data_IF_094870964280
#
_entry.id   IF_094870964280
#
_cell.length_a   1.000
_cell.length_b   1.000
_cell.length_c   1.000
_cell.angle_alpha   90.00
_cell.angle_beta   90.00
_cell.angle_gamma   90.00
#
_symmetry.space_group_name_H-M   'P 1'
#
loop_
_entity.id
_entity.type
_entity.pdbx_description
1 polymer ?
#
# COMPACT_ATOMS: atom_id res chain seq x y z
N UNK A 1 4.11 -7.72 -2.90
CA UNK A 1 4.28 -6.64 -1.44
C UNK A 1 3.26 -7.58 -0.51
N UNK A 2 4.04 -7.11 0.87
CA UNK A 2 3.26 -7.71 1.77
C UNK A 2 2.44 -7.05 2.77
N UNK A 3 1.48 -7.57 3.28
CA UNK A 3 0.45 -6.84 4.07
C UNK A 3 0.32 -7.21 5.43
N UNK A 4 0.64 -6.59 6.57
CA UNK A 4 0.50 -7.13 8.02
C UNK A 4 -0.27 -6.32 9.38
N UNK A 5 -1.88 -6.14 8.84
CA UNK A 5 -2.49 -5.30 10.30
C UNK A 5 -2.25 -3.70 9.19
N UNK A 6 -1.78 -2.98 9.89
CA UNK A 6 -1.52 -1.50 9.11
C UNK A 6 -0.08 -1.39 8.98
N UNK A 7 0.87 -2.49 8.84
CA UNK A 7 2.22 -2.19 8.49
C UNK A 7 2.35 -3.04 6.18
N UNK A 8 2.67 -2.12 5.54
CA UNK A 8 2.58 -2.48 4.15
C UNK A 8 4.02 -2.52 3.63
N UNK A 9 4.54 -3.42 3.01
CA UNK A 9 5.85 -3.80 2.33
C UNK A 9 5.61 -3.43 1.26
N UNK A 10 6.69 -2.57 0.31
CA UNK A 10 6.44 -2.80 -1.03
C UNK A 10 7.85 -2.15 -1.53
N UNK A 11 8.28 -2.67 -3.01
CA UNK A 11 9.30 -2.75 -2.94
C UNK A 11 9.67 -0.92 -3.78
N UNK A 12 10.51 -0.28 -3.35
CA UNK A 12 10.39 0.90 -4.02
C UNK A 12 10.42 1.41 -5.14
N UNK A 13 10.89 0.14 -6.54
CA UNK A 13 10.47 0.44 -7.70
C UNK A 13 9.32 0.79 -8.23
N UNK A 14 8.30 0.55 -7.55
CA UNK A 14 7.01 0.71 -7.06
C UNK A 14 6.27 1.86 -7.50
N UNK A 15 5.66 2.42 -8.83
CA UNK A 15 4.83 3.82 -8.63
C UNK A 15 4.02 3.93 -7.41
N UNK A 16 4.31 4.53 -6.66
CA UNK A 16 3.19 4.90 -5.44
C UNK A 16 3.07 6.43 -5.09
N UNK A 17 1.95 6.34 -4.19
CA UNK A 17 1.69 8.20 -3.42
C UNK A 17 1.33 7.45 -1.96
N UNK A 18 2.15 7.54 -1.17
CA UNK A 18 1.11 7.14 0.60
C UNK A 18 1.08 8.28 1.59
N UNK A 19 0.19 8.44 2.11
CA UNK A 19 0.47 8.50 3.41
C UNK A 19 0.33 8.18 4.67
N UNK A 20 1.20 8.37 5.43
CA UNK A 20 1.26 7.82 6.35
C UNK A 20 2.90 7.10 6.86
N UNK A 21 3.40 6.46 8.22
CA UNK A 21 4.84 6.54 8.09
C UNK A 21 5.44 5.69 7.84
N UNK A 22 6.81 5.54 7.84
CA UNK A 22 7.97 4.98 7.49
C UNK A 22 8.47 4.49 7.83
N UNK A 23 8.39 3.43 8.63
CA UNK A 23 9.09 2.64 9.98
C UNK A 23 10.06 2.03 9.63
N UNK A 24 9.91 0.88 8.01
CA UNK A 24 11.09 0.60 7.86
C UNK A 24 11.47 0.82 6.33
N UNK A 25 12.71 1.47 5.96
CA UNK A 25 13.30 1.82 4.72
C UNK A 25 14.54 0.83 4.89
N UNK A 26 14.37 0.15 3.40
CA UNK A 26 16.00 -0.41 2.99
C UNK A 26 16.46 -0.05 2.02
N UNK A 27 17.46 -0.62 0.63
CA UNK A 27 17.79 0.18 -0.28
C UNK A 27 16.77 -0.30 -1.43
N UNK A 28 15.90 -1.27 -1.53
CA UNK A 28 15.08 -2.30 -2.26
C UNK A 28 13.66 -2.36 -1.87
N UNK A 29 13.17 -1.97 -0.49
CA UNK A 29 12.05 -1.87 -0.27
C UNK A 29 11.43 -0.95 1.13
N UNK A 30 10.17 -0.39 1.15
CA UNK A 30 10.01 0.43 2.10
C UNK A 30 8.55 -0.88 2.56
N UNK A 31 8.75 -0.31 3.80
CA UNK A 31 7.14 -0.77 4.72
C UNK A 31 6.57 0.77 5.47
N UNK A 32 5.53 1.06 5.27
CA UNK A 32 4.74 2.18 5.62
C UNK A 32 3.65 1.71 6.58
N UNK A 33 3.20 2.02 7.90
CA UNK A 33 2.53 2.10 8.83
C UNK A 33 1.34 3.07 8.50
N UNK A 34 0.08 2.65 8.63
CA UNK A 34 -0.61 3.22 8.84
C UNK A 34 -1.08 3.84 10.10
N UNK A 35 -0.80 5.26 10.69
CA UNK A 35 -0.72 6.17 12.11
C UNK A 35 -2.14 6.20 11.92
N UNK A 36 -2.71 6.87 11.31
CA UNK A 36 -4.63 7.47 11.18
C UNK A 36 -5.10 6.93 10.17
N UNK A 37 -6.07 7.35 10.52
CA UNK A 37 -7.12 7.20 9.34
C UNK A 37 -7.48 8.26 7.78
N UNK A 38 -6.30 8.86 7.60
CA UNK A 38 -6.42 9.56 6.62
C UNK A 38 -5.15 8.76 5.86
N UNK A 39 -4.04 8.01 6.83
CA UNK A 39 -3.28 7.24 6.06
C UNK A 39 -3.96 6.67 4.76
N UNK A 40 -3.26 6.54 4.00
CA UNK A 40 -3.65 5.69 2.27
C UNK A 40 -2.08 5.34 1.43
N UNK A 41 -2.04 4.12 0.55
CA UNK A 41 -0.98 3.46 -0.23
C UNK A 41 -1.85 3.61 -1.35
N UNK A 42 -1.43 4.50 -2.72
CA UNK A 42 -1.97 4.71 -3.82
C UNK A 42 -0.88 4.20 -4.57
N UNK A 43 -1.43 3.00 -5.54
CA UNK A 43 -0.19 2.54 -6.23
C UNK A 43 -0.80 2.41 -7.78
N UNK A 44 -0.04 3.11 -8.52
CA UNK A 44 -0.28 3.52 -9.95
C UNK A 44 0.38 2.33 -10.87
N UNK A 45 -0.32 2.10 -12.25
CA UNK A 45 0.12 1.12 -13.17
C UNK A 45 1.38 2.14 -14.21
N UNK A 46 2.12 1.68 -14.92
CA UNK A 46 3.23 2.39 -15.80
C UNK A 46 2.33 3.11 -17.17
N UNK A 47 1.05 3.29 -17.14
CA UNK A 47 0.20 4.18 -18.39
C UNK A 47 -0.18 5.62 -16.83
N UNK A 48 0.35 5.54 -15.47
CA UNK A 48 0.03 6.74 -14.57
C UNK A 48 -1.63 6.87 -14.39
N UNK A 49 -2.27 5.15 -14.59
CA UNK A 49 -3.58 4.95 -14.19
C UNK A 49 -3.27 4.78 -13.05
N UNK A 50 -4.31 4.94 -11.66
CA UNK A 50 -4.56 3.95 -10.21
C UNK A 50 -5.28 2.96 -10.41
N UNK A 51 -4.16 1.94 -9.82
CA UNK A 51 -4.51 0.47 -10.05
C UNK A 51 -4.97 0.03 -9.16
N UNK A 52 -4.53 0.65 -7.71
CA UNK A 52 -5.23 0.22 -6.39
C UNK A 52 -4.75 1.62 -5.40
N UNK A 53 -5.92 1.29 -4.70
CA UNK A 53 -5.89 2.45 -3.34
C UNK A 53 -6.06 1.74 -2.25
N UNK A 54 -5.20 1.65 -1.33
CA UNK A 54 -5.49 1.13 0.12
C UNK A 54 -5.55 2.20 1.23
N UNK A 55 -6.50 1.83 1.98
CA UNK A 55 -6.72 2.80 3.56
C UNK A 55 -6.37 2.00 4.63
N UNK A 56 -6.05 2.60 5.12
CA UNK A 56 -5.61 2.14 7.14
C UNK A 56 -6.83 2.43 7.66
N UNK A 57 -7.98 1.41 7.92
CA UNK A 57 -8.97 1.54 8.46
C UNK A 57 -8.86 0.40 9.67
N UNK A 58 -9.48 0.54 11.14
CA UNK A 58 -9.87 -0.10 11.94
C UNK A 58 -8.72 -1.55 12.47
N UNK A 59 -6.96 -1.11 12.20
CA UNK A 59 -5.90 -1.72 12.41
C UNK A 59 -6.18 -2.71 11.16
N UNK A 60 -5.97 -2.60 10.40
CA UNK A 60 -6.60 -3.25 9.09
C UNK A 60 -6.16 -2.37 7.58
N UNK A 61 -5.46 -3.37 7.16
CA UNK A 61 -5.37 -2.31 5.48
C UNK A 61 -6.36 -2.95 4.59
N UNK A 62 -7.38 -2.05 4.04
CA UNK A 62 -8.42 -2.17 3.43
C UNK A 62 -8.63 -1.90 2.13
N UNK A 63 -9.19 -2.59 1.11
CA UNK A 63 -9.15 -1.51 0.00
C UNK A 63 -10.38 -0.70 -0.07
N UNK A 64 -10.11 0.36 -1.17
CA UNK A 64 -10.84 1.47 -1.01
C UNK A 64 -12.01 1.30 -1.87
N UNK A 65 -11.77 0.36 -3.21
CA UNK A 65 -12.83 0.01 -4.38
C UNK A 65 -14.33 -0.73 -3.24
N UNK A 66 -13.11 -1.52 -2.48
CA UNK A 66 -14.12 -3.16 -2.11
C UNK A 66 -14.06 -3.10 -1.02
N UNK A 67 -13.89 -1.92 0.06
CA UNK A 67 -13.71 -2.06 1.58
C UNK A 67 -12.77 -3.58 2.17
N UNK A 68 -12.50 -4.20 1.55
CA UNK A 68 -12.41 -5.74 1.60
C UNK A 68 -11.50 -5.59 2.47
N UNK A 69 -10.41 -6.20 3.41
CA UNK A 69 -9.48 -6.26 3.90
C UNK A 69 -8.37 -6.86 3.23
N UNK A 70 -7.17 -6.36 2.84
CA UNK A 70 -6.23 -6.53 1.82
C UNK A 70 -5.21 -7.67 2.41
N UNK A 71 -4.31 -8.97 2.53
CA UNK A 71 -3.39 -9.53 3.08
C UNK A 71 -2.58 -9.48 2.08
N UNK A 72 -2.78 -10.01 0.97
CA UNK A 72 -1.71 -9.93 0.22
C UNK A 72 -2.16 -8.92 -1.51
N UNK A 73 -1.02 -8.47 -2.13
CA UNK A 73 -1.67 -7.95 -3.59
C UNK A 73 -0.36 -8.27 -4.32
N UNK A 74 -0.65 -9.22 -5.54
CA UNK A 74 -0.15 -9.46 -6.79
C UNK A 74 0.72 -8.53 -7.28
N UNK A 75 1.52 -8.44 -7.47
CA UNK A 75 2.66 -6.76 -8.09
C UNK A 75 1.89 -7.09 -9.97
N UNK A 76 2.18 -8.21 -9.79
CA UNK A 76 1.94 -9.01 -11.48
C UNK A 76 0.99 -9.04 -12.26
N UNK A 77 -0.56 -8.11 -11.81
CA UNK A 77 -1.45 -7.64 -11.81
C UNK A 77 -1.02 -6.24 -12.37
N UNK A 78 -0.20 -5.76 -12.34
CA UNK A 78 0.45 -4.28 -12.57
C UNK A 78 0.54 -3.62 -14.20
N UNK A 79 1.33 -5.04 -14.75
CA UNK A 79 1.63 -5.04 -15.99
C UNK A 79 3.08 -5.51 -15.99
#
# INVERSE_FOLDING_TARGET
MKIEGKKVTFPKSLSVKYAGKIVEETDTHLTLEGEDEESYLKIFNPFRGVAKLLMFENDQCVDAETSTAVSNFDLSSLG
#
